data_IF_274141828680
#
_entry.id   IF_274141828680
#
_cell.length_a   1.000
_cell.length_b   1.000
_cell.length_c   1.000
_cell.angle_alpha   90.00
_cell.angle_beta   90.00
_cell.angle_gamma   90.00
#
_symmetry.space_group_name_H-M   'P 1'
#
loop_
_entity.id
_entity.type
_entity.pdbx_description
1 polymer ?
#
# COMPACT_ATOMS: atom_id res chain seq x y z
N UNK A 1 11.13 -10.71 -23.06
CA UNK A 1 11.41 -11.29 -20.89
C UNK A 1 11.96 -9.98 -20.89
N UNK A 2 12.22 -9.65 -19.62
CA UNK A 2 12.97 -8.47 -18.74
C UNK A 2 14.59 -8.72 -18.57
N UNK A 3 15.50 -8.13 -19.23
CA UNK A 3 16.78 -8.31 -19.13
C UNK A 3 17.81 -7.32 -18.31
N UNK A 4 17.26 -6.55 -17.83
CA UNK A 4 17.59 -5.74 -16.93
C UNK A 4 16.59 -4.80 -16.05
N UNK A 5 17.09 -5.16 -14.91
CA UNK A 5 16.00 -4.89 -13.32
C UNK A 5 17.12 -4.10 -12.75
N UNK A 6 16.23 -2.85 -12.03
CA UNK A 6 17.06 -1.99 -11.22
C UNK A 6 16.35 -1.61 -9.78
N UNK A 7 16.77 -2.18 -8.80
CA UNK A 7 16.41 -2.16 -7.96
C UNK A 7 16.93 -1.15 -6.74
N UNK A 8 16.20 0.20 -6.04
CA UNK A 8 16.17 1.46 -5.34
C UNK A 8 16.25 1.36 -4.25
N UNK A 9 17.30 1.23 -3.37
CA UNK A 9 17.19 1.19 -2.51
C UNK A 9 17.57 -0.14 -1.75
N UNK A 10 17.76 -0.84 -0.09
CA UNK A 10 18.42 -1.89 0.15
C UNK A 10 17.52 -1.76 1.28
N UNK A 11 16.43 -2.21 1.45
CA UNK A 11 15.94 -2.31 3.37
C UNK A 11 15.43 -3.96 2.63
N UNK A 12 14.76 -4.66 3.61
CA UNK A 12 13.67 -5.63 4.44
C UNK A 12 13.03 -6.40 2.52
N UNK A 13 12.25 -4.49 2.65
CA UNK A 13 11.15 -5.11 1.62
C UNK A 13 12.27 -4.88 -0.08
N UNK A 14 12.88 -4.40 -0.66
CA UNK A 14 14.14 -4.42 -1.07
C UNK A 14 14.44 -6.02 -1.78
N UNK A 15 15.09 -6.25 -0.14
CA UNK A 15 15.43 -7.90 -0.04
C UNK A 15 14.43 -9.29 -1.10
N UNK A 16 13.07 -8.24 -0.56
CA UNK A 16 11.93 -9.56 -0.41
C UNK A 16 11.36 -9.41 -2.14
N UNK A 17 11.70 -8.57 -2.92
CA UNK A 17 11.59 -8.00 -4.29
C UNK A 17 12.60 -8.64 -5.06
N UNK A 18 13.89 -8.78 -4.45
CA UNK A 18 14.96 -9.18 -5.18
C UNK A 18 14.95 -11.07 -5.36
N UNK A 19 14.70 -11.48 -4.64
CA UNK A 19 14.23 -12.83 -4.42
C UNK A 19 13.11 -13.31 -5.19
N UNK A 20 12.28 -12.11 -5.28
CA UNK A 20 11.13 -12.49 -5.99
C UNK A 20 11.76 -12.73 -7.36
N UNK A 21 12.17 -11.37 -7.79
CA UNK A 21 12.42 -11.35 -8.98
C UNK A 21 13.58 -11.78 -10.04
N UNK A 22 14.72 -12.73 -9.18
CA UNK A 22 15.92 -13.62 -9.57
C UNK A 22 14.98 -15.08 -9.89
N UNK A 23 13.91 -15.31 -8.56
CA UNK A 23 13.16 -16.40 -9.01
C UNK A 23 12.17 -16.26 -10.28
N UNK A 24 11.43 -15.22 -10.71
CA UNK A 24 10.62 -14.88 -12.05
C UNK A 24 11.87 -14.60 -13.16
N UNK A 25 13.48 -13.88 -13.41
CA UNK A 25 14.14 -13.90 -14.06
C UNK A 25 15.56 -14.69 -13.73
N UNK A 26 15.91 -15.45 -13.71
CA UNK A 26 17.19 -16.58 -13.19
C UNK A 26 18.03 -15.27 -13.95
N UNK A 27 17.88 -15.12 -15.23
CA UNK A 27 19.27 -14.73 -16.11
C UNK A 27 19.40 -13.28 -15.81
N UNK A 28 18.05 -12.31 -15.85
CA UNK A 28 18.23 -10.96 -15.31
C UNK A 28 19.40 -10.30 -15.13
N UNK A 29 20.00 -8.89 -15.71
CA UNK A 29 21.12 -8.14 -14.87
C UNK A 29 20.22 -7.39 -13.57
N UNK A 30 20.61 -7.85 -12.61
CA UNK A 30 19.84 -7.15 -11.53
C UNK A 30 21.01 -6.49 -10.64
N UNK A 31 20.16 -5.33 -10.73
CA UNK A 31 21.59 -4.14 -10.44
C UNK A 31 20.82 -3.33 -8.50
N UNK A 32 21.46 -3.15 -7.62
CA UNK A 32 21.18 -2.66 -6.64
C UNK A 32 21.59 -1.13 -6.98
N UNK A 33 20.83 -0.07 -6.56
CA UNK A 33 21.35 1.37 -6.19
C UNK A 33 21.20 1.63 -4.69
N UNK A 34 22.21 2.41 -4.21
CA UNK A 34 22.43 2.20 -2.86
C UNK A 34 23.23 4.18 -3.15
N UNK A 35 22.37 4.05 -1.63
CA UNK A 35 23.20 5.83 -1.01
C UNK A 35 24.47 5.18 -0.18
N UNK A 36 25.06 4.17 0.18
CA UNK A 36 26.16 4.30 0.85
C UNK A 36 27.39 3.83 0.11
N UNK A 37 28.19 3.96 -0.17
CA UNK A 37 29.62 3.75 -1.14
C UNK A 37 30.10 2.60 0.01
N UNK A 38 30.94 1.88 -1.21
CA UNK A 38 31.40 0.31 -0.21
C UNK A 38 30.74 -0.69 0.34
N UNK A 39 29.11 -0.77 0.20
CA UNK A 39 28.62 -2.10 0.74
C UNK A 39 28.71 -3.07 -0.61
N UNK A 40 28.93 -4.26 0.22
CA UNK A 40 28.91 -5.26 -0.62
C UNK A 40 27.70 -5.57 -1.51
N UNK A 41 27.99 -6.18 -2.26
CA UNK A 41 26.74 -6.40 -3.28
C UNK A 41 25.62 -7.62 -2.76
N UNK A 42 24.32 -7.59 -2.77
CA UNK A 42 23.78 -8.90 -2.36
C UNK A 42 23.79 -9.75 -3.41
N UNK A 43 23.69 -11.46 -2.49
CA UNK A 43 24.44 -12.94 -3.28
C UNK A 43 23.28 -12.45 -4.23
N UNK A 44 22.45 -12.15 -4.50
CA UNK A 44 20.98 -12.52 -5.60
C UNK A 44 20.94 -11.46 -6.64
N UNK A 45 22.01 -10.45 -6.62
CA UNK A 45 21.97 -9.66 -7.52
C UNK A 45 23.37 -9.38 -8.26
N UNK A 46 23.45 -8.99 -9.52
CA UNK A 46 24.84 -9.06 -10.01
C UNK A 46 25.77 -7.89 -10.12
N UNK A 47 25.37 -6.46 -8.85
CA UNK A 47 26.09 -5.87 -8.57
C UNK A 47 25.46 -4.67 -7.95
N UNK A 48 25.96 -3.28 -7.31
CA UNK A 48 25.49 -2.09 -7.17
C UNK A 48 25.92 -1.16 -7.70
N UNK A 49 25.20 -0.28 -7.70
CA UNK A 49 25.37 1.77 -8.31
C UNK A 49 25.58 2.26 -6.87
N UNK A 50 26.40 3.42 -7.05
CA UNK A 50 26.22 4.36 -5.84
C UNK A 50 25.38 5.84 -6.26
N UNK A 51 25.46 6.00 -7.17
CA UNK A 51 24.92 7.13 -8.11
C UNK A 51 23.65 7.17 -9.06
N UNK A 52 23.14 8.03 -9.27
CA UNK A 52 21.86 7.42 -10.19
C UNK A 52 22.28 8.07 -11.61
N UNK A 53 23.66 8.47 -12.05
CA UNK A 53 24.34 9.01 -13.22
C UNK A 53 24.24 7.20 -14.20
N UNK A 54 25.43 6.09 -13.14
CA UNK A 54 25.72 4.82 -13.60
C UNK A 54 23.74 4.24 -13.29
N UNK A 55 23.07 4.60 -12.47
CA UNK A 55 21.70 3.72 -12.85
C UNK A 55 21.00 4.40 -14.05
N UNK A 56 21.70 5.22 -14.57
CA UNK A 56 20.53 5.72 -15.80
C UNK A 56 21.23 5.29 -17.06
N UNK A 57 22.73 5.20 -17.22
CA UNK A 57 23.51 4.49 -18.04
C UNK A 57 23.45 3.05 -18.18
N UNK A 58 22.72 2.29 -17.15
CA UNK A 58 22.19 0.92 -17.32
C UNK A 58 21.23 0.69 -18.36
N UNK A 59 20.20 1.45 -18.40
CA UNK A 59 18.99 1.60 -19.29
C UNK A 59 18.03 0.43 -18.65
N UNK A 60 17.21 0.46 -17.64
CA UNK A 60 16.91 -0.64 -16.97
C UNK A 60 15.45 -1.04 -17.80
N UNK A 61 14.90 -1.99 -17.75
CA UNK A 61 13.44 -2.20 -18.29
C UNK A 61 12.42 -1.85 -17.05
N UNK A 62 12.75 -2.04 -16.04
CA UNK A 62 11.73 -2.09 -14.74
C UNK A 62 12.97 -1.50 -14.28
N UNK A 63 12.28 -0.38 -12.88
CA UNK A 63 13.02 0.34 -12.05
C UNK A 63 12.31 -0.30 -10.62
N UNK A 64 12.68 -0.83 -9.73
CA UNK A 64 11.65 -1.43 -8.51
C UNK A 64 12.39 0.33 -6.88
N UNK A 65 10.86 1.05 -6.65
CA UNK A 65 11.92 1.54 -5.96
C UNK A 65 11.46 1.70 -4.71
N UNK A 66 12.36 1.30 -3.44
CA UNK A 66 12.05 0.66 -2.35
C UNK A 66 12.51 1.47 -1.21
N UNK A 67 12.94 2.50 -1.44
CA UNK A 67 13.31 3.63 -0.56
C UNK A 67 12.40 5.02 0.29
N UNK A 68 12.54 5.22 1.16
CA UNK A 68 11.82 5.90 1.65
C UNK A 68 10.45 6.95 0.90
N UNK A 69 9.43 6.92 1.32
CA UNK A 69 8.43 7.43 0.61
C UNK A 69 8.68 8.96 -0.38
N UNK A 70 9.11 9.55 0.61
CA UNK A 70 9.63 11.14 0.16
C UNK A 70 10.83 11.41 -0.97
N UNK A 71 11.42 10.37 -1.48
CA UNK A 71 12.45 10.17 -2.22
C UNK A 71 11.74 9.22 -3.78
N UNK A 72 11.16 8.65 -3.42
CA UNK A 72 10.35 7.68 -4.32
C UNK A 72 10.07 8.58 -6.31
N UNK A 73 9.31 9.74 -5.96
CA UNK A 73 9.35 10.24 -7.49
C UNK A 73 10.60 11.14 -7.83
N UNK A 74 11.29 11.74 -6.86
CA UNK A 74 12.39 12.10 -7.37
C UNK A 74 13.53 11.34 -7.88
N UNK A 75 13.42 9.94 -7.42
CA UNK A 75 14.25 8.88 -7.89
C UNK A 75 13.90 8.22 -9.39
N UNK A 76 12.01 8.53 -9.37
CA UNK A 76 11.69 7.85 -10.76
C UNK A 76 11.75 8.67 -11.63
N UNK A 77 11.89 10.53 -11.58
CA UNK A 77 11.80 11.18 -12.60
C UNK A 77 13.39 10.92 -13.19
N UNK A 78 14.36 10.73 -12.20
CA UNK A 78 15.19 10.79 -13.33
C UNK A 78 16.15 9.56 -13.66
N UNK A 79 15.10 8.33 -13.90
CA UNK A 79 15.51 7.07 -14.47
C UNK A 79 14.00 7.04 -15.39
N UNK A 80 12.95 8.24 -14.93
CA UNK A 80 11.85 7.85 -16.57
C UNK A 80 12.75 7.95 -18.02
N UNK A 81 13.33 8.76 -18.14
CA UNK A 81 14.11 8.98 -19.43
C UNK A 81 14.85 7.67 -20.32
N UNK A 82 15.03 6.32 -19.44
CA UNK A 82 14.99 5.49 -19.96
C UNK A 82 14.32 4.79 -20.58
N UNK A 83 13.12 5.35 -20.35
CA UNK A 83 12.07 4.29 -20.80
C UNK A 83 11.58 3.32 -19.65
N UNK A 84 11.98 3.26 -18.36
CA UNK A 84 11.94 2.13 -17.55
C UNK A 84 10.00 2.21 -17.11
N UNK A 85 9.82 0.84 -16.98
CA UNK A 85 8.87 0.68 -15.93
C UNK A 85 8.97 0.70 -14.61
N UNK A 86 8.00 0.86 -14.32
CA UNK A 86 8.21 1.74 -12.28
C UNK A 86 6.96 0.63 -11.50
N UNK A 87 7.72 -0.12 -10.87
CA UNK A 87 7.31 -1.10 -9.56
C UNK A 87 7.41 0.08 -8.87
N UNK A 88 6.75 0.85 -7.59
CA UNK A 88 6.83 1.59 -6.58
C UNK A 88 6.19 1.25 -5.12
N UNK A 89 6.92 1.07 -4.45
CA UNK A 89 6.80 0.74 -2.56
C UNK A 89 5.51 1.68 -2.58
N UNK A 90 4.53 1.68 -1.17
CA UNK A 90 3.66 2.20 -1.79
C UNK A 90 3.95 3.03 0.01
N UNK A 91 3.80 4.08 0.43
CA UNK A 91 3.00 4.86 -0.40
C UNK A 91 3.53 5.43 -1.83
N UNK A 92 2.84 6.14 -2.94
CA UNK A 92 3.75 6.48 -4.15
C UNK A 92 4.54 7.60 -3.99
N UNK A 93 4.21 8.06 -3.31
CA UNK A 93 4.62 9.46 -2.36
C UNK A 93 4.41 10.09 -1.28
N UNK A 94 5.31 10.95 -0.86
CA UNK A 94 4.57 11.77 0.62
C UNK A 94 3.43 13.09 0.21
N UNK A 95 3.96 13.28 -1.13
CA UNK A 95 3.63 14.79 -2.00
C UNK A 95 2.29 14.16 -2.98
N UNK A 96 0.83 14.36 -3.21
CA UNK A 96 -0.59 14.44 -3.75
C UNK A 96 0.37 14.81 -5.17
N UNK A 97 0.66 15.69 -5.32
CA UNK A 97 1.30 16.90 -6.08
C UNK A 97 2.51 16.01 -6.90
N UNK A 98 2.96 16.00 -6.43
CA UNK A 98 4.54 15.64 -7.30
C UNK A 98 3.94 14.26 -7.82
N UNK A 99 3.68 13.51 -7.24
CA UNK A 99 3.14 12.01 -7.56
C UNK A 99 2.11 12.07 -8.84
N UNK A 100 0.68 12.97 -9.12
CA UNK A 100 0.38 13.59 -9.27
C UNK A 100 1.23 13.68 -10.97
N UNK A 101 1.82 15.08 -10.94
CA UNK A 101 2.56 15.36 -11.91
C UNK A 101 3.68 14.46 -12.42
N UNK A 102 4.22 13.38 -12.17
CA UNK A 102 5.17 12.55 -12.34
C UNK A 102 4.21 11.09 -13.22
N UNK A 103 3.29 10.94 -12.40
CA UNK A 103 2.18 10.04 -13.82
C UNK A 103 1.75 10.73 -15.00
N UNK A 104 1.51 11.75 -14.80
CA UNK A 104 0.85 12.29 -16.07
C UNK A 104 2.09 12.71 -16.96
N UNK A 105 3.07 12.35 -16.63
CA UNK A 105 4.53 12.63 -17.73
C UNK A 105 4.76 11.09 -18.35
N UNK A 106 4.79 10.04 -17.30
CA UNK A 106 5.07 8.77 -18.04
C UNK A 106 3.88 8.27 -18.14
N UNK A 107 2.96 7.89 -18.21
CA UNK A 107 1.42 8.12 -18.68
C UNK A 107 1.87 8.23 -20.53
N UNK A 108 2.37 9.32 -20.60
CA UNK A 108 2.69 10.33 -21.90
C UNK A 108 3.18 9.07 -22.97
N UNK A 109 4.35 9.21 -21.77
CA UNK A 109 5.96 7.95 -22.38
C UNK A 109 5.36 6.45 -22.74
N UNK A 110 4.03 5.87 -22.72
CA UNK A 110 3.86 4.95 -22.44
C UNK A 110 4.69 3.65 -21.66
N UNK A 111 4.74 4.30 -20.72
CA UNK A 111 5.36 3.79 -19.17
C UNK A 111 4.67 3.21 -18.06
N UNK A 112 4.82 2.20 -17.89
CA UNK A 112 3.68 1.77 -16.81
C UNK A 112 4.18 1.96 -15.31
N UNK A 113 3.77 2.59 -14.74
CA UNK A 113 3.23 2.64 -13.24
C UNK A 113 2.42 1.64 -12.45
N UNK A 114 2.73 0.75 -11.30
CA UNK A 114 2.76 0.11 -10.17
C UNK A 114 2.89 0.61 -9.13
N UNK A 115 1.80 0.46 -7.77
CA UNK A 115 2.08 1.07 -7.16
C UNK A 115 1.99 -0.24 -5.96
N UNK A 116 2.81 -0.59 -5.12
CA UNK A 116 2.97 -2.36 -4.38
C UNK A 116 1.67 -1.78 -3.45
N UNK A 117 0.48 -1.89 -3.43
CA UNK A 117 -0.68 -2.25 -2.05
C UNK A 117 -0.69 -3.60 -2.27
N UNK A 118 -0.03 -4.06 -1.92
CA UNK A 118 -0.01 -6.04 -2.16
C UNK A 118 -1.02 -6.53 -1.08
N UNK A 119 -2.09 -6.09 -0.09
CA UNK A 119 -3.43 -6.30 0.41
C UNK A 119 -4.29 -6.54 -0.72
N UNK A 120 -4.83 -6.13 -1.84
CA UNK A 120 -5.36 -6.11 -2.90
C UNK A 120 -5.48 -7.14 -3.26
N UNK A 121 -4.10 -7.73 -3.10
CA UNK A 121 -3.90 -9.45 -3.46
C UNK A 121 -4.07 -10.62 -2.71
N UNK A 122 -4.15 -10.03 -1.22
CA UNK A 122 -4.83 -11.13 -0.55
C UNK A 122 -6.46 -11.82 -1.21
N UNK A 123 -6.04 -13.39 -1.22
CA UNK A 123 -7.35 -13.82 -1.22
C UNK A 123 -8.60 -14.28 -0.40
N UNK A 124 -8.10 -13.73 1.11
CA UNK A 124 -9.54 -12.84 1.82
C UNK A 124 -10.01 -11.88 1.50
N UNK A 125 -9.02 -10.58 0.99
CA UNK A 125 -9.63 -9.38 0.70
C UNK A 125 -10.84 -10.05 -0.64
N UNK A 126 -10.30 -10.62 -1.83
CA UNK A 126 -10.68 -10.64 -3.22
C UNK A 126 -12.21 -12.26 -2.53
N UNK A 127 -12.04 -12.58 -1.75
CA UNK A 127 -13.48 -13.41 -1.48
C UNK A 127 -14.07 -12.06 -0.89
N UNK A 128 -13.94 -11.24 0.38
CA UNK A 128 -14.72 -9.96 0.56
C UNK A 128 -14.94 -9.63 -0.47
N UNK A 129 -14.24 -9.02 -1.62
CA UNK A 129 -14.94 -8.23 -3.04
C UNK A 129 -15.94 -8.96 -3.50
N UNK A 130 -16.11 -10.26 -3.73
CA UNK A 130 -16.82 -11.02 -4.49
C UNK A 130 -18.08 -11.25 -3.85
N UNK A 131 -18.06 -11.14 -2.41
CA UNK A 131 -18.96 -11.58 -1.84
C UNK A 131 -19.84 -10.44 -1.78
N UNK A 132 -19.22 -9.09 -1.79
CA UNK A 132 -19.65 -7.60 -1.86
C UNK A 132 -20.75 -7.54 -3.53
N UNK A 133 -19.77 -7.59 -4.60
CA UNK A 133 -20.29 -7.71 -6.07
C UNK A 133 -21.40 -8.83 -5.74
N UNK A 134 -21.51 -9.92 -5.49
CA UNK A 134 -22.59 -11.06 -5.41
C UNK A 134 -23.52 -10.63 -4.46
N UNK A 135 -23.51 -9.31 -3.78
CA UNK A 135 -24.79 -8.88 -2.74
C UNK A 135 -25.26 -9.73 -1.39
N UNK A 136 -23.62 -10.58 -1.19
CA UNK A 136 -24.15 -11.95 -0.19
C UNK A 136 -24.40 -11.05 1.05
N UNK A 137 -24.39 -9.95 1.57
CA UNK A 137 -24.70 -9.11 2.60
C UNK A 137 -25.47 -8.32 2.50
N UNK A 138 -26.53 -8.07 1.04
CA UNK A 138 -27.41 -7.26 0.88
C UNK A 138 -26.57 -5.91 0.57
N UNK A 139 -27.47 -4.72 1.06
CA UNK A 139 -27.27 -3.29 0.81
C UNK A 139 -26.32 -2.97 2.41
N UNK A 140 -25.06 -2.37 2.27
CA UNK A 140 -23.92 -2.50 2.80
C UNK A 140 -24.34 -1.05 3.80
N UNK A 141 -24.55 -1.02 4.98
CA UNK A 141 -25.13 0.19 5.99
C UNK A 141 -23.21 0.67 6.49
N UNK A 142 -22.89 0.08 7.53
CA UNK A 142 -21.45 0.63 7.80
C UNK A 142 -20.41 -0.37 8.00
N UNK A 143 -19.77 0.13 8.61
CA UNK A 143 -18.12 -0.87 8.65
C UNK A 143 -17.98 -0.23 9.78
N UNK A 144 -15.98 -1.05 9.94
CA UNK A 144 -15.53 -1.18 11.28
C UNK A 144 -13.85 -1.53 11.07
N UNK A 145 -13.04 -0.43 10.61
CA UNK A 145 -11.93 -1.18 10.44
C UNK A 145 -10.83 -0.57 11.22
N UNK A 146 -10.00 -1.44 11.68
CA UNK A 146 -8.62 -0.86 12.79
C UNK A 146 -7.40 -2.16 11.94
N UNK A 147 -6.45 -1.01 12.56
CA UNK A 147 -5.05 -1.43 12.55
C UNK A 147 -4.31 -0.80 13.45
N UNK A 148 -3.30 -1.79 13.82
CA UNK A 148 -1.99 -1.06 14.56
C UNK A 148 -1.13 -2.05 15.21
N UNK A 149 -0.02 -1.74 15.24
CA UNK A 149 1.42 -2.53 16.47
C UNK A 149 2.15 -1.56 16.79
N UNK A 150 2.22 -1.50 17.82
CA UNK A 150 3.73 -1.17 18.26
C UNK A 150 4.87 -0.81 17.84
N UNK A 151 5.44 0.47 17.31
CA UNK A 151 6.10 0.86 16.66
C UNK A 151 7.47 0.47 16.98
N UNK A 152 8.11 0.47 18.03
CA UNK A 152 9.51 -0.08 17.93
C UNK A 152 9.39 -1.80 18.25
N UNK A 153 8.30 -2.25 18.02
CA UNK A 153 8.27 -3.98 18.16
C UNK A 153 8.44 -4.52 16.24
N UNK A 154 7.97 -3.21 15.57
CA UNK A 154 7.72 -3.69 14.05
C UNK A 154 9.28 -3.81 13.55
N UNK A 155 10.50 -3.78 14.07
CA UNK A 155 11.66 -4.33 13.73
C UNK A 155 12.59 -4.16 14.91
N UNK A 156 12.54 -5.49 15.73
CA UNK A 156 13.25 -5.74 16.57
C UNK A 156 14.42 -5.46 17.41
N UNK A 157 15.32 -5.37 15.60
CA UNK A 157 16.97 -5.76 15.57
C UNK A 157 17.16 -3.94 14.72
N UNK A 158 16.62 -3.09 14.79
CA UNK A 158 16.71 -1.92 15.20
C UNK A 158 15.92 -0.56 15.70
N UNK A 159 16.41 0.34 15.69
CA UNK A 159 16.16 1.53 16.82
C UNK A 159 14.95 1.84 15.77
N UNK A 160 13.47 1.94 16.40
CA UNK A 160 12.35 2.24 15.81
C UNK A 160 12.59 4.02 15.46
N UNK A 161 13.03 4.64 15.78
CA UNK A 161 13.46 6.60 16.09
C UNK A 161 14.23 6.78 14.93
N UNK A 162 15.14 6.06 14.34
CA UNK A 162 16.11 5.79 12.59
C UNK A 162 15.25 5.36 11.76
N UNK A 163 14.00 4.50 11.88
CA UNK A 163 12.98 4.04 10.92
C UNK A 163 12.50 5.19 9.88
N UNK A 164 11.77 4.98 8.80
CA UNK A 164 11.46 5.54 8.00
C UNK A 164 9.83 6.23 8.66
N UNK A 165 9.64 5.10 9.51
CA UNK A 165 8.25 5.29 10.22
C UNK A 165 8.07 6.20 11.18
N UNK A 166 9.00 6.59 11.63
CA UNK A 166 9.01 7.48 13.14
C UNK A 166 9.73 9.19 12.57
N UNK A 167 9.74 9.04 11.05
CA UNK A 167 10.57 10.53 10.69
C UNK A 167 9.84 10.84 9.34
N UNK A 168 9.10 12.22 9.71
CA UNK A 168 8.02 13.34 9.14
C UNK A 168 8.57 13.84 7.75
N UNK A 169 10.37 14.25 7.92
CA UNK A 169 10.88 14.20 6.67
C UNK A 169 11.31 12.99 5.65
N UNK A 170 11.12 11.61 6.09
CA UNK A 170 11.07 10.76 5.33
C UNK A 170 9.89 10.25 4.42
N UNK A 171 8.85 10.77 4.82
CA UNK A 171 7.96 10.19 4.85
C UNK A 171 6.72 9.03 5.23
N UNK A 172 7.08 9.52 6.94
CA UNK A 172 6.89 8.30 7.80
C UNK A 172 5.43 9.17 8.57
N UNK A 173 4.72 8.49 9.17
CA UNK A 173 3.73 8.53 10.18
C UNK A 173 2.50 7.51 9.95
N UNK A 174 1.59 7.46 10.20
CA UNK A 174 0.49 6.74 10.96
C UNK A 174 -0.19 6.48 9.48
N UNK A 175 -0.60 8.09 8.81
CA UNK A 175 -1.72 7.73 7.50
C UNK A 175 -0.44 7.20 6.17
N UNK A 176 0.82 7.32 6.48
CA UNK A 176 1.22 7.11 4.38
C UNK A 176 1.85 5.35 5.49
N UNK A 177 2.12 4.89 6.43
CA UNK A 177 2.51 3.96 6.73
C UNK A 177 1.62 3.08 6.73
N UNK A 178 0.14 3.21 7.20
CA UNK A 178 -0.97 2.13 7.03
C UNK A 178 -2.13 3.12 5.90
N UNK A 179 -1.45 3.15 4.82
CA UNK A 179 -2.39 3.47 3.69
C UNK A 179 -2.97 2.35 3.14
N UNK A 180 -2.32 1.45 3.20
CA UNK A 180 -3.38 0.23 2.76
C UNK A 180 -4.86 0.03 3.61
N UNK A 181 -5.45 0.61 4.17
CA UNK A 181 -6.70 0.85 4.72
C UNK A 181 -7.42 1.33 4.06
N UNK A 182 -6.99 2.44 3.93
CA UNK A 182 -7.48 3.58 2.80
C UNK A 182 -7.39 3.01 1.46
N UNK A 183 -6.41 2.07 0.60
CA UNK A 183 -6.68 1.59 -0.72
C UNK A 183 -7.63 0.08 -0.38
N UNK A 184 -7.63 -0.46 0.19
CA UNK A 184 -8.67 -1.55 0.36
C UNK A 184 -9.72 -1.13 0.31
N UNK A 185 -10.20 -0.22 1.39
CA UNK A 185 -11.62 0.17 1.52
C UNK A 185 -12.05 0.60 0.81
N UNK A 186 -11.59 1.89 0.18
CA UNK A 186 -11.86 2.92 -1.61
C UNK A 186 -12.09 1.61 -2.54
N UNK A 187 -10.94 0.37 -2.70
CA UNK A 187 -11.74 -0.95 -3.65
C UNK A 187 -12.80 -2.20 -3.12
N UNK A 188 -13.52 -1.32 -2.06
CA UNK A 188 -14.43 -2.58 -1.44
C UNK A 188 -15.17 -1.71 -1.85
N UNK A 189 -15.37 -0.66 -1.25
CA UNK A 189 -16.53 0.05 -1.45
C UNK A 189 -16.57 1.31 -2.39
N UNK A 190 -16.57 1.80 -2.87
CA UNK A 190 -15.85 2.86 -3.88
C UNK A 190 -15.38 4.52 -3.47
N UNK A 191 -16.00 5.38 -3.86
CA UNK A 191 -15.18 6.61 -3.90
C UNK A 191 -15.45 7.16 -2.19
N UNK A 192 -14.30 7.87 -1.77
CA UNK A 192 -14.41 7.90 -0.63
C UNK A 192 -14.81 9.74 -0.78
N UNK A 193 -16.06 10.37 -0.14
CA UNK A 193 -17.01 11.19 -0.72
C UNK A 193 -16.66 12.70 0.28
N UNK A 194 -16.97 11.95 1.48
CA UNK A 194 -16.55 12.95 2.92
C UNK A 194 -16.22 11.92 4.12
N UNK A 195 -15.99 13.33 5.52
CA UNK A 195 -15.02 12.21 6.87
C UNK A 195 -15.06 13.20 7.88
N UNK A 196 -14.45 12.70 8.69
CA UNK A 196 -14.05 13.35 9.62
C UNK A 196 -12.93 12.41 10.79
N UNK A 197 -11.55 13.65 10.90
CA UNK A 197 -10.47 13.04 10.87
C UNK A 197 -9.99 13.73 12.50
N UNK A 198 -9.84 12.58 13.06
CA UNK A 198 -8.41 13.46 14.45
C UNK A 198 -7.29 12.67 14.32
N UNK A 199 -6.02 13.32 13.94
CA UNK A 199 -5.02 12.92 14.04
C UNK A 199 -4.44 13.59 14.91
N UNK A 200 -3.13 12.39 15.14
CA UNK A 200 -2.44 13.16 16.95
C UNK A 200 -1.19 12.66 17.02
N UNK A 201 -0.44 13.03 17.67
CA UNK A 201 0.55 12.17 18.25
C UNK A 201 0.10 12.11 19.83
N UNK A 202 -0.35 10.68 20.82
CA UNK A 202 -0.58 11.01 21.57
C UNK A 202 0.28 10.24 22.83
N UNK A 203 1.04 9.14 22.15
CA UNK A 203 1.96 8.33 23.04
C UNK A 203 3.28 9.11 23.25
N UNK A 204 4.09 8.74 24.32
CA UNK A 204 5.52 9.14 24.72
C UNK A 204 6.78 8.59 23.12
N UNK A 205 6.24 7.80 22.61
CA UNK A 205 7.21 7.77 21.51
C UNK A 205 7.56 8.42 21.03
N UNK A 206 9.37 8.36 20.71
CA UNK A 206 9.87 9.92 20.33
C UNK A 206 10.37 9.59 18.88
N UNK A 207 9.32 9.84 18.36
CA UNK A 207 8.58 10.45 16.93
C UNK A 207 8.00 11.96 16.68
N UNK A 208 8.94 12.34 15.49
CA UNK A 208 7.96 13.63 14.64
C UNK A 208 6.61 13.37 14.03
N UNK A 209 6.15 12.74 14.21
CA UNK A 209 5.03 12.07 13.23
C UNK A 209 3.84 11.75 13.68
N UNK A 210 2.91 11.49 13.59
CA UNK A 210 1.39 11.10 13.99
C UNK A 210 1.92 9.59 14.41
N UNK A 211 1.16 9.31 15.41
CA UNK A 211 1.07 7.78 15.81
C UNK A 211 -0.24 7.44 15.97
N UNK A 212 -1.25 7.62 15.93
CA UNK A 212 -2.73 7.42 16.44
C UNK A 212 -3.80 9.06 15.39
N UNK A 213 -4.41 8.27 14.87
CA UNK A 213 -5.63 8.91 13.84
C UNK A 213 -6.96 7.65 13.93
N UNK A 214 -8.02 8.48 14.42
CA UNK A 214 -9.56 8.30 13.82
C UNK A 214 -10.02 9.49 12.70
N UNK A 215 -10.87 7.99 11.93
CA UNK A 215 -11.30 8.48 11.03
C UNK A 215 -13.00 7.83 11.30
N UNK A 216 -13.90 9.09 10.93
CA UNK A 216 -15.34 8.37 10.55
C UNK A 216 -15.77 9.04 8.86
N UNK A 217 -15.49 7.63 8.00
CA UNK A 217 -15.40 7.65 6.25
C UNK A 217 -16.83 7.86 6.15
N UNK A 218 -17.30 8.07 4.82
CA UNK A 218 -18.35 8.11 3.87
C UNK A 218 -17.66 8.04 2.58
N UNK A 219 -18.13 6.28 2.28
CA UNK A 219 -18.04 6.09 1.04
C UNK A 219 -19.02 6.19 0.45
N UNK A 220 -19.22 6.78 -1.18
CA UNK A 220 -20.33 6.91 -2.25
C UNK A 220 -20.36 4.80 -2.97
N UNK A 221 -20.77 4.28 -2.60
CA UNK A 221 -20.79 2.99 -3.68
C UNK A 221 -21.04 2.70 -4.68
N UNK A 222 -20.29 2.33 -5.78
CA UNK A 222 -20.00 2.58 -7.51
C UNK A 222 -21.58 1.56 -7.97
N UNK A 223 -22.36 0.92 -6.99
CA UNK A 223 -22.80 -0.40 -7.84
C UNK A 223 -24.39 -0.61 -7.22
N UNK A 224 -24.62 0.74 -5.71
CA UNK A 224 -25.75 1.27 -5.38
C UNK A 224 -25.99 2.56 -5.40
N UNK A 225 -25.18 3.65 -5.49
CA UNK A 225 -25.21 4.80 -5.58
C UNK A 225 -25.56 5.43 -3.78
N UNK A 226 -25.83 4.57 -2.87
CA UNK A 226 -25.88 4.52 -1.85
C UNK A 226 -24.73 4.88 -0.71
N UNK A 227 -24.53 5.77 0.32
CA UNK A 227 -23.78 6.21 1.37
C UNK A 227 -23.68 4.71 2.11
N UNK A 228 -22.30 4.60 2.16
CA UNK A 228 -21.44 3.78 3.47
C UNK A 228 -20.80 4.59 4.40
N UNK A 229 -21.22 4.42 5.73
CA UNK A 229 -20.54 5.03 7.04
C UNK A 229 -19.85 3.88 7.59
N UNK A 230 -18.51 4.22 7.68
CA UNK A 230 -17.82 3.82 9.12
C UNK A 230 -16.76 4.32 9.37
N UNK A 231 -16.33 3.43 10.77
CA UNK A 231 -14.99 4.10 11.63
C UNK A 231 -13.50 3.37 10.86
N UNK A 232 -12.55 4.30 10.77
CA UNK A 232 -11.19 3.36 10.52
C UNK A 232 -10.51 3.95 11.61
N UNK A 233 -9.38 3.11 12.63
CA UNK A 233 -8.58 3.11 13.51
C UNK A 233 -6.95 2.94 12.97
N UNK A 234 -6.17 3.94 12.92
CA UNK A 234 -4.57 3.12 12.58
C UNK A 234 -3.92 3.73 14.10
N UNK A 235 -3.31 3.02 14.56
CA UNK A 235 -2.41 3.54 15.54
C UNK A 235 -0.78 2.36 15.50
N UNK A 236 0.34 3.19 16.02
CA UNK A 236 1.17 2.40 16.70
C UNK A 236 1.54 2.24 18.03
N UNK A 237 0.67 2.61 18.36
CA UNK A 237 0.56 2.29 19.82
C UNK A 237 0.05 1.42 20.74
N UNK A 238 -0.78 0.71 20.25
CA UNK A 238 -1.21 -0.80 20.56
C UNK A 238 0.03 -2.11 20.90
N UNK A 239 -0.17 -2.69 21.91
CA UNK A 239 0.56 -3.88 22.40
C UNK A 239 0.00 -4.89 21.66
N UNK A 240 -0.88 -5.30 21.50
CA UNK A 240 -1.52 -6.09 21.07
C UNK A 240 -2.06 -5.71 19.48
N UNK A 241 -1.22 -6.45 18.62
CA UNK A 241 -1.06 -6.14 17.28
C UNK A 241 -2.83 -6.63 16.65
N UNK A 242 -3.21 -6.30 15.67
CA UNK A 242 -4.86 -6.24 15.12
C UNK A 242 -4.31 -5.83 13.97
N UNK A 243 -5.33 -6.48 12.75
CA UNK A 243 -5.86 -6.04 11.54
C UNK A 243 -6.78 -6.59 11.05
N UNK A 244 -8.01 -5.87 11.14
CA UNK A 244 -9.47 -6.35 11.06
C UNK A 244 -10.18 -5.05 10.66
N UNK A 245 -11.36 -5.90 9.81
CA UNK A 245 -12.56 -5.42 9.12
C UNK A 245 -13.79 -6.06 9.59
N UNK A 246 -14.93 -5.23 9.98
CA UNK A 246 -16.00 -5.52 10.19
C UNK A 246 -16.95 -4.92 9.26
N UNK A 247 -17.79 -5.71 8.20
CA UNK A 247 -18.86 -4.62 7.51
C UNK A 247 -20.31 -5.45 7.81
N UNK A 248 -21.49 -4.24 8.19
CA UNK A 248 -22.68 -4.79 8.75
C UNK A 248 -23.74 -4.33 7.49
N UNK A 249 -24.51 -5.42 6.68
CA UNK A 249 -25.08 -5.61 5.70
C UNK A 249 -26.54 -5.79 5.81
N UNK A 250 -27.40 -5.43 5.12
CA UNK A 250 -28.90 -6.08 5.53
C UNK A 250 -29.26 -7.59 5.61
N UNK A 251 -28.46 -8.09 4.85
CA UNK A 251 -28.99 -9.73 4.86
C UNK A 251 -28.20 -10.02 6.28
N UNK A 252 -26.46 -10.07 6.29
CA UNK A 252 -25.97 -10.22 7.42
C UNK A 252 -24.28 -9.65 7.19
N UNK A 253 -23.74 -9.79 8.60
CA UNK A 253 -22.57 -9.27 9.01
C UNK A 253 -21.43 -10.28 8.55
N UNK A 254 -20.55 -9.66 8.42
CA UNK A 254 -18.42 -10.34 7.70
C UNK A 254 -17.72 -9.56 8.76
N UNK A 255 -17.07 -10.51 9.22
CA UNK A 255 -15.92 -10.15 10.10
C UNK A 255 -14.57 -10.45 9.06
N UNK A 256 -13.92 -10.33 9.47
CA UNK A 256 -12.05 -10.76 8.60
C UNK A 256 -11.16 -10.34 9.70
N UNK A 257 -10.44 -10.73 9.62
CA UNK A 257 -8.65 -11.01 10.87
C UNK A 257 -7.74 -10.96 9.75
N UNK A 258 -7.21 -10.26 9.78
CA UNK A 258 -6.13 -10.22 8.71
C UNK A 258 -4.60 -11.24 9.14
N UNK A 259 -4.47 -11.29 10.52
CA UNK A 259 -3.47 -11.80 11.10
C UNK A 259 -3.90 -13.07 11.26
N UNK A 260 -5.29 -14.27 11.41
CA UNK A 260 -5.55 -15.32 10.85
C UNK A 260 -5.96 -15.98 9.59
N UNK A 261 -6.20 -14.72 8.50
CA UNK A 261 -6.28 -15.35 7.46
C UNK A 261 -8.03 -15.35 7.49
N UNK A 262 -8.66 -14.98 8.37
CA UNK A 262 -10.08 -15.89 8.77
C UNK A 262 -10.99 -14.54 7.97
N UNK A 263 -12.19 -15.49 7.38
CA UNK A 263 -13.33 -14.30 6.86
C UNK A 263 -14.41 -15.11 7.75
N UNK A 264 -15.16 -14.64 8.15
CA UNK A 264 -16.34 -15.09 8.84
C UNK A 264 -17.42 -14.36 8.34
N UNK A 265 -19.03 -14.96 8.54
CA UNK A 265 -19.85 -14.82 7.84
C UNK A 265 -21.25 -15.04 9.61
N UNK A 266 -22.08 -14.11 9.93
CA UNK A 266 -23.05 -14.02 10.78
C UNK A 266 -24.29 -14.93 9.45
N UNK A 267 -24.56 -15.97 10.38
CA UNK A 267 -26.02 -16.25 10.18
C UNK A 267 -27.09 -15.99 11.21
N UNK A 268 -27.72 -15.48 10.51
CA UNK A 268 -28.92 -15.08 11.60
C UNK A 268 -29.65 -16.13 12.31
N UNK A 269 -29.94 -16.83 11.26
CA UNK A 269 -30.85 -18.03 11.40
C UNK A 269 -30.71 -18.80 12.95
N UNK A 270 -29.10 -18.91 12.85
CA UNK A 270 -28.43 -19.76 14.05
C UNK A 270 -28.07 -18.96 14.78
N UNK A 271 -27.81 -17.60 14.77
CA UNK A 271 -27.26 -16.91 15.50
C UNK A 271 -25.71 -16.94 16.07
N UNK A 272 -24.88 -17.68 14.97
CA UNK A 272 -23.63 -18.16 15.27
C UNK A 272 -22.84 -17.58 13.82
N UNK A 273 -21.53 -17.57 14.12
CA UNK A 273 -20.47 -16.91 13.24
C UNK A 273 -19.75 -18.40 12.92
N UNK A 274 -20.18 -18.14 11.18
CA UNK A 274 -19.25 -19.31 10.43
C UNK A 274 -18.24 -18.87 10.07
N UNK A 275 -17.03 -19.63 9.96
CA UNK A 275 -15.89 -19.06 9.28
C UNK A 275 -16.22 -19.81 8.14
N UNK A 276 -15.93 -19.29 6.65
CA UNK A 276 -16.10 -19.40 5.13
C UNK A 276 -15.12 -18.92 4.41
N UNK A 277 -14.05 -18.30 5.38
CA UNK A 277 -12.68 -18.71 4.91
C UNK A 277 -11.58 -18.54 5.20
N UNK A 278 -10.12 -19.36 5.61
CA UNK A 278 -9.15 -19.65 6.05
C UNK A 278 -8.07 -19.21 4.83
N UNK A 279 -7.21 -18.81 5.10
CA UNK A 279 -5.96 -18.50 4.37
C UNK A 279 -4.48 -18.28 4.73
N UNK A 280 -3.78 -18.81 4.45
CA UNK A 280 -2.53 -19.19 5.47
C UNK A 280 -1.47 -18.32 4.75
N UNK A 281 -0.49 -17.51 5.24
CA UNK A 281 0.65 -17.13 4.19
C UNK A 281 0.18 -16.25 3.04
N UNK A 282 -0.99 -15.33 3.32
CA UNK A 282 -1.23 -14.83 2.33
C UNK A 282 -0.34 -13.11 2.15
N UNK A 283 0.32 -12.67 3.12
CA UNK A 283 1.81 -12.17 3.10
C UNK A 283 2.79 -12.57 1.67
N UNK A 284 3.15 -13.82 2.18
CA UNK A 284 4.13 -14.17 1.38
C UNK A 284 3.52 -13.92 -0.30
N UNK A 285 2.57 -14.93 -0.39
CA UNK A 285 1.52 -15.07 -1.78
C UNK A 285 1.64 -13.94 -2.28
N UNK A 286 0.97 -12.73 -1.39
CA UNK A 286 0.46 -11.64 -1.95
C UNK A 286 1.59 -10.58 -2.93
N UNK A 287 2.89 -11.03 -2.50
CA UNK A 287 3.98 -10.18 -3.34
C UNK A 287 4.40 -10.65 -4.68
N UNK A 288 4.35 -11.91 -4.61
CA UNK A 288 4.34 -12.27 -5.71
C UNK A 288 3.31 -12.62 -7.06
N UNK A 289 2.24 -12.37 -6.39
CA UNK A 289 0.97 -12.22 -7.13
C UNK A 289 0.85 -10.66 -7.92
N UNK A 290 1.15 -9.86 -6.89
CA UNK A 290 1.45 -8.30 -7.30
C UNK A 290 2.70 -8.15 -8.39
N UNK A 291 4.02 -9.08 -8.25
CA UNK A 291 4.46 -9.30 -9.61
C UNK A 291 4.22 -9.72 -10.54
N UNK A 292 3.36 -10.43 -10.64
CA UNK A 292 2.65 -11.48 -11.48
C UNK A 292 1.65 -10.50 -12.58
N UNK A 293 0.72 -9.48 -11.84
CA UNK A 293 -0.25 -8.47 -12.11
C UNK A 293 0.52 -7.87 -12.68
N UNK A 294 1.71 -6.71 -11.85
CA UNK A 294 2.72 -5.98 -12.76
C UNK A 294 3.31 -6.13 -14.19
N UNK A 295 4.02 -7.93 -14.14
CA UNK A 295 4.17 -7.81 -15.50
C UNK A 295 3.27 -8.13 -16.50
N UNK A 296 1.95 -8.82 -16.74
CA UNK A 296 0.74 -8.82 -17.19
C UNK A 296 0.48 -7.57 -17.71
N UNK A 297 0.53 -6.68 -17.09
CA UNK A 297 0.16 -5.02 -17.27
C UNK A 297 0.91 -4.81 -18.27
N UNK A 298 2.41 -5.21 -18.29
CA UNK A 298 3.36 -4.47 -19.22
C UNK A 298 3.36 -5.48 -20.84
N UNK A 299 3.15 -6.40 -20.35
CA UNK A 299 3.14 -7.80 -21.49
C UNK A 299 1.67 -7.62 -22.58
N UNK A 300 0.86 -6.96 -21.84
CA UNK A 300 -0.68 -7.06 -22.41
C UNK A 300 -0.85 -5.80 -22.78
N UNK A 301 -0.31 -4.89 -22.84
CA UNK A 301 -0.18 -3.47 -22.96
C UNK A 301 -1.52 -2.85 -22.31
N UNK A 302 -2.08 -3.20 -21.28
CA UNK A 302 -2.87 -3.32 -20.88
C UNK A 302 -2.61 -1.65 -20.09
N UNK A 303 -4.03 -1.11 -19.97
CA UNK A 303 -3.86 0.23 -19.07
C UNK A 303 -4.27 0.33 -17.70
N UNK A 304 -4.58 -0.72 -17.19
CA UNK A 304 -4.97 -1.39 -15.95
C UNK A 304 -3.74 -1.05 -14.97
N UNK A 305 -3.34 -0.05 -14.73
CA UNK A 305 -2.39 0.13 -13.73
C UNK A 305 -3.43 0.55 -12.21
N UNK A 306 -2.64 0.20 -11.42
CA UNK A 306 -3.62 0.99 -10.00
C UNK A 306 -3.34 2.28 -9.66
N UNK A 307 -2.34 3.08 -10.46
CA UNK A 307 -1.80 4.13 -10.10
C UNK A 307 -2.59 4.88 -9.80
N UNK A 308 -4.03 5.83 -10.32
CA UNK A 308 -4.90 6.08 -10.36
C UNK A 308 -5.51 5.95 -9.07
N UNK A 309 -5.43 5.03 -8.19
CA UNK A 309 -6.31 3.90 -6.85
C UNK A 309 -5.01 4.99 -6.02
N UNK A 310 -3.67 4.62 -6.02
CA UNK A 310 -2.80 4.88 -5.20
C UNK A 310 -2.81 6.67 -5.46
N UNK A 311 -3.08 6.95 -6.23
CA UNK A 311 -3.14 8.95 -6.45
C UNK A 311 -3.81 9.60 -5.36
N UNK A 312 -5.19 8.96 -5.40
CA UNK A 312 -6.60 8.84 -5.16
C UNK A 312 -6.44 8.76 -3.02
N UNK A 313 -5.83 7.52 -2.78
CA UNK A 313 -5.36 7.16 -1.45
C UNK A 313 -4.18 8.37 -1.10
N UNK A 314 -3.16 8.78 -1.32
CA UNK A 314 -2.58 9.76 -1.21
C UNK A 314 -3.18 11.14 -1.15
N UNK A 315 -4.05 11.70 -2.32
CA UNK A 315 -5.25 13.04 -2.09
C UNK A 315 -5.93 12.80 -0.70
N UNK A 316 -6.31 11.81 -0.31
CA UNK A 316 -7.06 11.69 1.17
C UNK A 316 -6.47 11.62 1.79
N UNK A 317 -5.47 10.83 2.17
CA UNK A 317 -3.89 11.59 3.21
C UNK A 317 -3.49 13.12 3.26
N UNK A 318 -3.53 13.62 2.48
CA UNK A 318 -3.37 14.60 2.01
C UNK A 318 -4.71 15.94 2.66
N UNK A 319 -5.56 15.71 2.42
CA UNK A 319 -6.96 16.31 2.77
C UNK A 319 -6.82 16.19 4.15
N UNK A 320 -6.76 14.91 4.66
CA UNK A 320 -6.99 14.35 5.95
C UNK A 320 -5.91 15.23 6.55
N UNK A 321 -4.39 15.50 6.25
CA UNK A 321 -3.31 15.87 7.18
C UNK A 321 -3.68 17.58 6.54
N UNK A 322 -4.49 17.92 5.72
CA UNK A 322 -5.12 19.96 5.95
C UNK A 322 -6.00 20.41 6.74
N UNK A 323 -6.68 19.22 7.17
CA UNK A 323 -7.84 19.79 7.63
C UNK A 323 -8.26 18.61 9.32
N UNK A 324 -6.87 18.75 9.65
CA UNK A 324 -6.56 18.30 11.15
C UNK A 324 -7.56 18.70 12.45
N UNK A 325 -8.28 18.06 12.92
CA UNK A 325 -9.58 17.99 13.71
C UNK A 325 -10.62 19.10 13.26
N UNK A 326 -10.58 19.89 12.58
CA UNK A 326 -11.13 20.88 11.89
C UNK A 326 -12.92 20.80 11.07
N UNK A 327 -13.57 19.67 11.61
CA UNK A 327 -14.28 18.84 11.31
C UNK A 327 -14.90 18.12 9.66
N UNK A 328 -15.84 18.46 9.40
CA UNK A 328 -16.52 17.52 8.12
C UNK A 328 -15.11 18.09 6.82
N UNK A 329 -14.53 16.64 6.24
CA UNK A 329 -13.57 17.14 5.22
C UNK A 329 -14.66 16.58 4.03
N UNK A 330 -14.29 17.19 2.88
CA UNK A 330 -15.08 16.79 1.50
C UNK A 330 -14.00 16.07 0.65
N UNK A 331 -13.81 15.12 0.04
CA UNK A 331 -13.11 14.57 -1.27
C UNK A 331 -13.38 14.38 -2.89
N UNK A 332 -14.02 15.24 -2.77
CA UNK A 332 -14.85 15.41 -4.29
C UNK A 332 -13.60 16.74 -4.70
#
# INVERSE_FOLDING_TARGET
MFERILIVGYGSIAERHLKIIRNLYPKADIKILRHKPHTCAPEQSNGCFFDIESAVKFMPQISVITGPSSLHIEIAKNLAPTGTHFFIEKPISNSFKEAQFFNEQVISNQQRVFVAYNLRFFESLKLIKKMLQQKSLGKIYSFHCEVGQYLPEWRPNKDYRETVSAINKLGGGVLLELSHELDYLSWLFGDLISGFSFVNKLSDLDIDVEDSVHLLLEFLSTESHSSIIGSVKLDFIRKDKARNLEIIGSITSLKWDALLGHVQVFDPAKKEWNLVGEFEDEMNTSYLKEWEYFINTISNETNETNTKDALNVLRYIDLIKKNLNLGKIKFN
#
